data_IF_214833732761
#
_entry.id   IF_214833732761
#
_cell.length_a   1.000
_cell.length_b   1.000
_cell.length_c   1.000
_cell.angle_alpha   90.00
_cell.angle_beta   90.00
_cell.angle_gamma   90.00
#
_symmetry.space_group_name_H-M   'P 1'
#
loop_
_entity.id
_entity.type
_entity.pdbx_description
1 polymer ?
#
# COMPACT_ATOMS: atom_id res chain seq x y z
N UNK A 1 23.64 -4.43 -24.87
CA UNK A 1 22.77 -4.75 -25.65
C UNK A 1 21.30 -5.13 -25.27
N UNK A 2 20.76 -5.34 -24.58
CA UNK A 2 19.42 -5.96 -23.37
C UNK A 2 18.85 -4.89 -23.63
N UNK A 3 19.02 -3.65 -23.27
CA UNK A 3 17.84 -2.09 -23.48
C UNK A 3 17.83 -1.74 -24.26
N UNK A 4 17.49 -1.94 -25.48
CA UNK A 4 17.42 -1.63 -26.67
C UNK A 4 16.37 -2.48 -27.36
N UNK A 5 15.99 -3.42 -26.81
CA UNK A 5 14.81 -4.44 -27.33
C UNK A 5 13.63 -4.33 -26.85
N UNK A 6 13.52 -3.87 -25.38
CA UNK A 6 12.12 -3.42 -24.75
C UNK A 6 11.75 -2.53 -25.54
N UNK A 7 12.86 -1.18 -26.17
CA UNK A 7 11.97 -0.32 -26.66
C UNK A 7 11.16 -0.45 -27.85
N UNK A 8 11.71 -1.23 -28.62
CA UNK A 8 10.73 -1.79 -29.99
C UNK A 8 9.25 -2.48 -29.76
N UNK A 9 9.39 -3.48 -28.42
CA UNK A 9 7.84 -3.57 -28.68
C UNK A 9 7.06 -2.98 -27.73
N UNK A 10 7.45 -1.63 -27.39
CA UNK A 10 6.42 -0.98 -26.84
C UNK A 10 6.17 0.12 -27.68
N UNK A 11 7.09 0.15 -29.12
CA UNK A 11 6.37 1.25 -30.48
C UNK A 11 5.75 -0.05 -31.13
N UNK A 12 5.61 -1.44 -31.14
CA UNK A 12 4.76 -2.16 -31.88
C UNK A 12 3.22 -1.92 -30.93
N UNK A 13 3.13 -1.99 -30.13
CA UNK A 13 1.67 -2.34 -29.67
C UNK A 13 0.69 -1.08 -29.68
N UNK A 14 1.79 0.04 -29.83
CA UNK A 14 1.30 1.33 -30.04
C UNK A 14 0.21 1.62 -31.88
N UNK A 15 0.99 0.58 -32.58
CA UNK A 15 0.95 0.72 -33.88
C UNK A 15 -0.94 -0.30 -34.29
N UNK A 16 -1.01 -0.85 -33.14
CA UNK A 16 -2.12 -1.91 -33.39
C UNK A 16 -3.67 -1.24 -33.33
N UNK A 17 -3.67 -0.08 -32.36
CA UNK A 17 -4.94 0.98 -32.18
C UNK A 17 -5.36 1.91 -32.81
N UNK A 18 -3.69 2.09 -33.78
CA UNK A 18 -4.67 3.50 -34.74
C UNK A 18 -4.62 2.88 -36.34
N UNK A 19 -5.24 2.35 -36.85
CA UNK A 19 -5.38 2.40 -38.26
C UNK A 19 -5.64 3.87 -39.05
N UNK A 20 -5.29 3.92 -39.79
CA UNK A 20 -4.70 4.81 -40.75
C UNK A 20 -4.36 5.79 -40.19
N UNK A 21 -3.22 6.59 -40.83
CA UNK A 21 -2.24 7.68 -40.92
C UNK A 21 -1.49 7.69 -42.06
N UNK A 22 -1.90 8.36 -42.93
CA UNK A 22 -1.60 8.95 -44.29
C UNK A 22 0.16 9.79 -44.08
N UNK A 23 1.21 9.10 -44.74
CA UNK A 23 2.41 9.35 -45.32
C UNK A 23 2.49 10.61 -46.19
N UNK A 24 2.16 11.66 -44.94
CA UNK A 24 2.66 13.02 -45.21
C UNK A 24 4.19 13.60 -44.43
N UNK A 25 5.14 14.00 -45.04
CA UNK A 25 6.14 14.61 -44.12
C UNK A 25 6.10 15.95 -44.29
N UNK A 26 4.84 16.51 -43.06
CA UNK A 26 4.67 17.65 -42.58
C UNK A 26 5.32 18.00 -41.42
N UNK A 27 6.00 19.09 -40.88
CA UNK A 27 6.82 19.61 -39.65
C UNK A 27 5.32 20.47 -39.42
N UNK A 28 4.54 19.80 -38.27
CA UNK A 28 3.90 20.34 -37.62
C UNK A 28 3.51 19.75 -36.48
N UNK A 29 4.39 20.41 -35.60
CA UNK A 29 4.76 20.06 -33.88
C UNK A 29 2.97 19.69 -33.55
N UNK A 30 2.18 18.71 -33.20
CA UNK A 30 1.18 18.59 -32.82
C UNK A 30 0.87 18.97 -31.36
N UNK A 31 0.34 20.07 -31.33
CA UNK A 31 0.27 20.41 -29.88
C UNK A 31 -0.45 19.46 -29.08
N UNK A 32 -0.28 18.64 -28.48
CA UNK A 32 -0.64 17.75 -27.35
C UNK A 32 -1.75 18.28 -26.59
N UNK A 33 -2.83 18.47 -26.41
CA UNK A 33 -3.64 19.42 -25.68
C UNK A 33 -3.39 18.83 -23.97
N UNK A 34 -3.83 19.95 -23.02
CA UNK A 34 -3.59 19.48 -21.68
C UNK A 34 -4.31 18.69 -21.21
N UNK A 35 -6.18 18.30 -21.85
CA UNK A 35 -6.36 17.11 -21.34
C UNK A 35 -6.05 16.25 -21.62
N UNK A 36 -5.61 16.05 -23.32
CA UNK A 36 -5.46 14.71 -23.25
C UNK A 36 -3.69 14.64 -22.85
N UNK A 37 -2.63 15.02 -21.99
CA UNK A 37 -1.78 14.90 -21.97
C UNK A 37 -1.83 13.93 -20.27
N UNK A 38 -2.88 15.21 -19.52
CA UNK A 38 -3.33 14.56 -18.31
C UNK A 38 -3.65 13.47 -18.16
N UNK A 39 -4.83 13.17 -19.04
CA UNK A 39 -5.23 11.77 -19.10
C UNK A 39 -4.17 10.79 -19.24
N UNK A 40 -3.46 10.85 -20.34
CA UNK A 40 -1.95 10.04 -20.76
C UNK A 40 -1.30 9.86 -19.19
N UNK A 41 -1.10 11.18 -18.62
CA UNK A 41 -0.43 10.83 -17.48
C UNK A 41 -0.99 9.69 -16.12
N UNK A 42 -2.11 9.66 -16.13
CA UNK A 42 -3.35 9.22 -15.20
C UNK A 42 -3.01 7.84 -15.89
N UNK A 43 -2.90 7.11 -17.25
CA UNK A 43 -2.87 6.18 -17.71
C UNK A 43 -1.95 4.96 -17.38
N UNK A 44 -0.42 6.41 -17.21
CA UNK A 44 0.46 5.92 -17.23
C UNK A 44 0.81 5.49 -15.91
N UNK A 45 0.35 6.41 -14.88
CA UNK A 45 0.05 5.79 -13.39
C UNK A 45 -0.48 4.79 -13.17
N UNK A 46 -1.95 4.41 -13.46
CA UNK A 46 -2.28 3.33 -13.60
C UNK A 46 -1.77 1.87 -14.15
N UNK A 47 -1.32 1.96 -15.05
CA UNK A 47 -0.29 0.62 -16.07
C UNK A 47 1.27 0.72 -15.01
N UNK A 48 1.79 1.76 -14.54
CA UNK A 48 3.21 1.78 -14.28
C UNK A 48 3.45 1.99 -13.13
N UNK A 49 2.18 2.05 -12.60
CA UNK A 49 2.36 2.65 -10.68
C UNK A 49 3.17 3.64 -10.73
N UNK A 50 3.94 4.53 -11.60
CA UNK A 50 4.49 6.07 -11.69
C UNK A 50 4.75 6.64 -12.58
N UNK A 51 4.78 7.70 -13.02
CA UNK A 51 5.25 8.89 -14.03
C UNK A 51 6.18 9.50 -13.89
N UNK A 52 7.58 9.18 -14.10
CA UNK A 52 8.75 10.22 -14.28
C UNK A 52 8.39 11.51 -15.59
N UNK A 53 8.53 12.37 -14.83
CA UNK A 53 8.44 13.58 -16.14
C UNK A 53 9.41 14.18 -17.03
N UNK A 54 10.77 13.98 -16.24
CA UNK A 54 11.85 13.37 -17.55
C UNK A 54 11.68 12.49 -18.98
N UNK A 55 10.89 11.21 -18.53
CA UNK A 55 10.59 10.05 -19.33
C UNK A 55 9.22 10.35 -20.53
N UNK A 56 8.46 10.80 -19.56
CA UNK A 56 6.93 11.53 -20.19
C UNK A 56 7.41 12.79 -21.18
N UNK A 57 8.48 13.85 -20.49
CA UNK A 57 8.88 14.87 -21.65
C UNK A 57 9.30 14.25 -23.10
N UNK A 58 10.02 13.20 -23.17
CA UNK A 58 11.10 12.89 -23.94
C UNK A 58 10.12 11.93 -25.18
N UNK A 59 9.12 11.15 -24.06
CA UNK A 59 8.23 10.20 -25.08
C UNK A 59 7.27 10.99 -25.96
N UNK A 60 6.99 12.41 -25.39
CA UNK A 60 5.81 12.57 -25.94
C UNK A 60 6.18 14.25 -26.42
N UNK A 61 7.30 14.71 -26.58
CA UNK A 61 8.64 15.73 -27.31
C UNK A 61 7.85 16.76 -26.66
N UNK A 62 7.87 17.29 -25.58
CA UNK A 62 7.40 18.61 -24.90
C UNK A 62 8.26 18.23 -23.34
N UNK A 63 8.55 19.57 -23.00
CA UNK A 63 9.18 20.27 -22.15
C UNK A 63 9.57 19.86 -20.64
N UNK A 64 10.21 19.14 -19.82
CA UNK A 64 9.76 19.02 -18.88
C UNK A 64 9.32 19.33 -17.93
N UNK A 65 9.37 21.00 -17.93
CA UNK A 65 8.45 21.79 -17.51
C UNK A 65 7.13 21.97 -17.73
N UNK A 66 6.64 21.51 -18.82
CA UNK A 66 5.41 21.03 -19.00
C UNK A 66 4.57 20.39 -18.47
N UNK A 67 5.07 18.95 -18.45
CA UNK A 67 4.72 17.81 -17.19
C UNK A 67 4.73 17.83 -16.52
N UNK A 68 5.89 19.15 -15.69
CA UNK A 68 5.61 19.02 -14.14
C UNK A 68 4.85 20.16 -13.94
N UNK A 69 4.43 20.58 -14.66
CA UNK A 69 3.22 22.05 -14.10
C UNK A 69 2.04 20.75 -14.87
N UNK A 70 1.22 20.30 -15.60
CA UNK A 70 0.58 19.32 -15.15
C UNK A 70 0.27 18.75 -14.23
N UNK A 71 0.98 17.77 -13.60
CA UNK A 71 1.77 17.05 -12.60
C UNK A 71 1.38 17.93 -11.38
N UNK A 72 1.56 19.09 -11.38
CA UNK A 72 1.56 20.01 -10.08
C UNK A 72 -0.16 20.69 -10.20
N UNK A 73 -0.49 20.81 -11.49
CA UNK A 73 -2.24 21.09 -11.32
C UNK A 73 -3.01 19.67 -10.81
N UNK A 74 -2.55 19.06 -11.47
CA UNK A 74 -3.24 17.65 -11.09
C UNK A 74 -3.19 17.34 -9.60
N UNK A 75 -2.00 17.31 -8.58
CA UNK A 75 -1.78 17.20 -7.62
C UNK A 75 -2.68 18.19 -6.79
N UNK A 76 -3.06 19.51 -7.07
CA UNK A 76 -3.70 20.33 -6.36
C UNK A 76 -5.08 20.18 -6.72
N UNK A 77 -5.21 18.99 -7.99
CA UNK A 77 -6.90 18.22 -7.79
C UNK A 77 -7.15 17.29 -7.62
N UNK A 78 -6.13 16.81 -6.58
CA UNK A 78 -6.21 15.64 -5.82
C UNK A 78 -5.98 14.16 -6.68
N UNK A 79 -5.55 14.40 -7.76
CA UNK A 79 -5.62 13.28 -8.94
C UNK A 79 -4.49 12.39 -9.00
N UNK A 80 -3.38 12.89 -8.06
CA UNK A 80 -1.72 12.49 -8.21
C UNK A 80 -1.60 12.71 -7.25
N UNK A 81 -0.32 11.90 -6.44
CA UNK A 81 0.88 12.41 -5.65
C UNK A 81 1.84 12.93 -6.11
N UNK A 82 2.70 13.97 -6.33
CA UNK A 82 4.00 14.45 -6.84
C UNK A 82 4.72 14.09 -5.52
N UNK A 83 6.19 13.61 -6.08
CA UNK A 83 7.39 13.27 -5.75
C UNK A 83 8.87 13.16 -6.36
N UNK A 84 9.59 13.72 -6.01
CA UNK A 84 10.97 14.13 -6.41
C UNK A 84 11.19 13.22 -7.78
N UNK A 85 10.81 14.22 -9.06
CA UNK A 85 10.87 13.72 -10.16
C UNK A 85 9.86 13.23 -10.97
N UNK A 86 8.51 13.16 -10.47
CA UNK A 86 7.49 12.70 -11.31
C UNK A 86 6.15 12.83 -10.02
N UNK A 87 5.34 11.73 -10.70
CA UNK A 87 4.23 11.44 -9.99
C UNK A 87 3.64 9.74 -9.51
N UNK A 88 3.44 9.51 -8.30
CA UNK A 88 2.74 8.74 -8.11
C UNK A 88 1.32 8.34 -7.84
N UNK A 89 0.76 7.53 -8.15
CA UNK A 89 -1.39 7.25 -8.06
C UNK A 89 -1.60 7.23 -6.36
N UNK A 90 -2.15 8.32 -6.22
CA UNK A 90 -3.18 8.43 -4.76
C UNK A 90 -4.15 7.19 -5.25
N UNK A 91 -4.45 6.19 -4.33
CA UNK A 91 -5.00 5.33 -4.01
C UNK A 91 -6.45 6.46 -3.92
N UNK A 92 -7.47 5.47 -4.54
CA UNK A 92 -8.76 5.84 -4.10
C UNK A 92 -8.84 5.60 -2.73
N UNK A 93 -9.44 6.12 -1.90
CA UNK A 93 -10.32 5.63 -0.67
C UNK A 93 -10.42 5.11 -0.58
N UNK A 94 -9.89 3.81 0.57
CA UNK A 94 -10.43 2.49 0.47
C UNK A 94 -11.78 2.49 0.84
N UNK A 95 -12.10 1.42 -0.04
CA UNK A 95 -13.87 1.06 0.44
C UNK A 95 -14.27 1.05 1.99
N UNK A 96 -15.76 1.45 2.40
CA UNK A 96 -15.81 0.70 3.88
C UNK A 96 -15.14 -0.36 4.15
N UNK A 97 -14.95 -0.45 5.34
CA UNK A 97 -14.86 -1.89 6.14
C UNK A 97 -15.50 -3.65 5.48
N UNK A 98 -16.57 -2.64 5.82
CA UNK A 98 -17.63 -3.60 4.99
C UNK A 98 -17.79 -4.28 3.55
N UNK A 99 -17.08 -3.48 3.11
CA UNK A 99 -17.16 -3.72 1.72
C UNK A 99 -16.02 -4.85 1.31
N UNK A 100 -14.53 -3.98 1.71
CA UNK A 100 -13.49 -4.80 1.93
C UNK A 100 -13.21 -6.48 2.44
N UNK A 101 -14.21 -6.86 3.51
CA UNK A 101 -14.21 -7.97 3.54
C UNK A 101 -14.48 -8.66 2.44
N UNK A 102 -14.92 -8.70 1.22
CA UNK A 102 -15.10 -9.67 0.04
C UNK A 102 -14.15 -9.38 -1.02
N UNK A 103 -13.08 -8.28 -0.61
CA UNK A 103 -12.45 -8.65 -1.94
C UNK A 103 -11.08 -8.94 -1.25
N UNK A 104 -10.76 -9.55 -2.71
CA UNK A 104 -9.33 -10.10 -2.48
C UNK A 104 -8.76 -11.52 -1.22
N UNK A 105 -10.06 -12.35 -1.14
CA UNK A 105 -10.00 -13.11 -0.07
C UNK A 105 -9.22 -13.72 -0.16
N UNK A 106 -8.81 -14.76 -1.07
CA UNK A 106 -8.03 -16.27 -1.56
C UNK A 106 -6.73 -15.08 -1.06
N UNK A 107 -5.92 -14.23 -1.74
CA UNK A 107 -4.75 -13.68 -1.37
C UNK A 107 -4.83 -13.38 0.34
N UNK A 108 -5.82 -12.72 0.52
CA UNK A 108 -5.66 -12.37 2.28
C UNK A 108 -5.54 -14.18 3.00
N UNK A 109 -5.88 -14.49 2.57
CA UNK A 109 -5.88 -15.92 2.92
C UNK A 109 -4.86 -16.78 3.29
N UNK A 110 -3.73 -16.48 1.95
CA UNK A 110 -2.46 -16.67 1.57
C UNK A 110 -1.85 -16.34 2.57
N UNK A 111 -1.76 -14.24 2.76
CA UNK A 111 -1.13 -13.97 3.65
C UNK A 111 -1.56 -14.34 4.63
N UNK A 112 -2.13 -14.33 5.21
CA UNK A 112 -2.52 -14.95 6.65
C UNK A 112 -2.19 -15.99 6.92
N UNK A 113 -2.01 -16.95 6.30
CA UNK A 113 -1.32 -18.56 6.78
C UNK A 113 0.03 -18.03 6.74
N UNK A 114 0.94 -17.39 5.78
CA UNK A 114 2.07 -16.62 5.84
C UNK A 114 2.51 -16.16 7.56
N UNK A 115 1.60 -15.07 7.53
CA UNK A 115 1.58 -14.63 8.81
C UNK A 115 1.27 -15.23 10.15
N UNK A 116 0.68 -16.27 10.01
CA UNK A 116 0.39 -17.18 11.35
C UNK A 116 2.48 -18.60 11.75
N UNK A 117 2.56 -18.76 10.98
CA UNK A 117 3.96 -18.96 11.05
C UNK A 117 5.05 -18.08 12.12
N UNK A 118 4.58 -16.93 12.08
CA UNK A 118 5.53 -16.12 12.79
C UNK A 118 5.00 -16.41 14.16
N UNK A 119 4.09 -16.35 14.31
CA UNK A 119 3.50 -16.38 15.81
C UNK A 119 4.09 -17.55 16.30
N UNK A 120 4.22 -17.37 17.74
CA UNK A 120 5.02 -18.49 18.54
C UNK A 120 4.00 -18.29 20.01
N UNK A 121 3.19 -19.67 20.64
CA UNK A 121 2.43 -19.68 21.87
C UNK A 121 3.20 -18.61 23.14
N UNK A 122 2.07 -18.14 23.64
CA UNK A 122 2.85 -17.32 24.98
C UNK A 122 2.80 -15.80 24.48
N UNK A 123 2.92 -15.40 23.00
CA UNK A 123 3.71 -13.88 22.98
C UNK A 123 2.42 -13.13 23.23
N UNK A 124 2.41 -12.01 23.06
CA UNK A 124 2.01 -11.24 23.10
C UNK A 124 1.82 -10.17 21.73
N UNK A 125 0.70 -10.54 20.87
CA UNK A 125 0.65 -10.05 19.52
C UNK A 125 -0.27 -8.52 19.85
N UNK A 126 0.01 -7.90 19.48
CA UNK A 126 -0.44 -6.75 18.48
C UNK A 126 -1.52 -6.73 17.13
N UNK A 127 -2.49 -7.03 16.92
CA UNK A 127 -3.19 -6.84 15.75
C UNK A 127 -4.06 -5.24 15.68
N UNK A 128 -3.51 -4.83 14.12
CA UNK A 128 -4.07 -3.95 13.72
C UNK A 128 -5.20 -4.06 13.20
N UNK A 129 -6.30 -2.72 12.79
CA UNK A 129 -8.06 -2.99 12.20
C UNK A 129 -7.78 -3.52 10.92
N UNK A 130 -8.46 -3.83 10.07
CA UNK A 130 -8.62 -4.81 8.48
C UNK A 130 -8.98 -6.21 8.44
N UNK A 131 -9.59 -6.39 6.86
CA UNK A 131 -9.88 -7.36 6.55
C UNK A 131 -8.68 -8.72 6.42
N UNK A 132 -7.36 -8.25 6.38
CA UNK A 132 -6.66 -9.39 6.06
C UNK A 132 -5.93 -9.62 7.69
N UNK A 133 -6.12 -8.79 8.41
CA UNK A 133 -5.69 -8.83 10.14
C UNK A 133 -6.70 -9.65 10.79
N UNK A 134 -8.07 -9.52 10.24
CA UNK A 134 -8.82 -10.15 10.51
C UNK A 134 -8.81 -11.87 10.18
N UNK A 135 -8.30 -11.98 9.06
CA UNK A 135 -8.18 -13.31 8.22
C UNK A 135 -6.96 -13.90 9.54
N UNK A 136 -5.69 -13.04 9.30
CA UNK A 136 -4.95 -13.76 10.46
C UNK A 136 -5.83 -14.40 11.70
N UNK A 137 -6.57 -13.94 12.68
CA UNK A 137 -6.99 -13.77 14.02
C UNK A 137 -7.81 -15.32 13.59
N UNK A 138 -8.58 -15.30 12.41
CA UNK A 138 -9.53 -16.36 11.98
C UNK A 138 -8.70 -18.06 11.77
N UNK A 139 -7.47 -17.89 11.26
CA UNK A 139 -6.78 -18.64 11.00
C UNK A 139 -5.87 -19.03 12.51
N UNK A 140 -5.75 -18.59 13.58
CA UNK A 140 -5.28 -18.85 14.75
C UNK A 140 -6.06 -20.24 15.22
N UNK A 141 -5.44 -21.17 15.31
CA UNK A 141 -6.13 -22.40 16.81
C UNK A 141 -6.70 -21.46 17.76
N UNK A 142 -8.04 -22.56 17.91
CA UNK A 142 -8.59 -22.26 18.72
C UNK A 142 -7.90 -22.30 20.04
N UNK A 143 -7.23 -23.37 20.40
CA UNK A 143 -6.43 -23.84 21.96
C UNK A 143 -4.85 -23.04 21.87
N UNK A 144 -4.98 -22.44 20.76
CA UNK A 144 -3.14 -21.46 20.99
C UNK A 144 -3.52 -20.37 21.98
N UNK A 145 -2.70 -20.54 23.14
CA UNK A 145 -2.08 -19.06 24.35
C UNK A 145 -1.80 -18.06 23.75
N UNK A 146 -2.80 -16.87 23.73
CA UNK A 146 -1.90 -15.94 23.13
C UNK A 146 -2.08 -14.59 24.25
N UNK A 147 -1.44 -13.68 24.59
CA UNK A 147 -2.07 -12.34 24.27
C UNK A 147 -1.97 -11.42 23.65
N UNK A 148 -3.83 -11.18 23.12
CA UNK A 148 -3.77 -10.34 21.89
C UNK A 148 -4.38 -9.40 22.31
N UNK A 149 -3.46 -7.32 22.01
CA UNK A 149 -3.76 -6.37 21.93
C UNK A 149 -4.47 -6.13 20.57
N UNK A 150 -5.36 -5.53 20.68
CA UNK A 150 -6.53 -4.73 19.72
C UNK A 150 -6.30 -2.95 19.98
N UNK A 151 -6.74 -2.39 18.75
CA UNK A 151 -7.61 -1.20 18.43
C UNK A 151 -8.96 -1.26 17.87
N UNK A 152 -9.29 -2.46 17.19
CA UNK A 152 -10.02 -2.61 16.48
C UNK A 152 -11.03 -3.43 17.25
N UNK A 153 -12.26 -3.47 17.56
CA UNK A 153 -13.39 -3.77 17.98
C UNK A 153 -13.55 -5.21 17.23
N UNK A 154 -13.65 -5.04 15.86
CA UNK A 154 -14.32 -6.15 14.75
C UNK A 154 -12.91 -7.12 15.16
N UNK A 155 -11.93 -6.94 15.64
CA UNK A 155 -10.72 -7.47 15.96
C UNK A 155 -11.12 -8.47 17.11
N UNK A 156 -11.30 -8.07 17.99
CA UNK A 156 -12.05 -8.20 19.46
C UNK A 156 -12.78 -9.55 18.98
N UNK A 157 -13.75 -8.97 18.65
CA UNK A 157 -14.94 -9.84 17.99
C UNK A 157 -14.71 -10.85 17.27
N UNK A 158 -13.61 -10.89 16.55
CA UNK A 158 -13.08 -12.53 15.93
C UNK A 158 -12.51 -13.32 16.97
N UNK A 159 -12.47 -13.21 17.71
CA UNK A 159 -11.28 -13.76 19.47
C UNK A 159 -12.49 -14.50 19.74
N UNK A 160 -13.89 -14.11 19.43
CA UNK A 160 -15.12 -14.58 20.66
C UNK A 160 -14.67 -16.11 20.96
N UNK A 161 -14.30 -16.84 20.07
CA UNK A 161 -14.13 -18.41 20.33
C UNK A 161 -12.67 -19.19 20.50
N UNK A 162 -11.86 -17.95 20.81
CA UNK A 162 -10.88 -18.38 21.48
C UNK A 162 -10.37 -18.34 22.68
N UNK A 163 -10.54 -19.12 23.60
CA UNK A 163 -10.87 -19.57 24.40
C UNK A 163 -9.08 -19.48 25.29
N UNK A 164 -8.28 -19.83 25.04
CA UNK A 164 -7.10 -19.71 24.98
C UNK A 164 -6.03 -18.33 24.83
N UNK A 165 -6.75 -17.16 24.43
CA UNK A 165 -6.69 -16.00 24.10
C UNK A 165 -7.03 -15.07 25.25
N UNK A 166 -6.33 -14.59 26.00
CA UNK A 166 -6.55 -13.39 26.57
C UNK A 166 -6.76 -12.13 25.96
N UNK A 167 -7.80 -11.14 25.70
CA UNK A 167 -8.07 -9.88 24.63
C UNK A 167 -8.05 -8.77 25.60
N UNK A 168 -7.03 -7.90 24.82
CA UNK A 168 -6.90 -6.79 25.73
C UNK A 168 -7.51 -5.62 24.46
N UNK A 169 -8.78 -5.01 24.49
CA UNK A 169 -9.26 -4.18 23.74
C UNK A 169 -8.87 -2.26 24.13
N UNK A 170 -8.10 -1.75 23.25
CA UNK A 170 -7.69 -0.43 23.33
C UNK A 170 -9.13 0.27 23.25
N UNK A 171 -9.28 1.16 24.28
CA UNK A 171 -10.53 1.38 24.11
C UNK A 171 -10.49 3.07 23.78
N UNK A 172 -11.32 4.19 23.29
CA UNK A 172 -11.40 5.65 22.80
C UNK A 172 -12.39 5.51 21.68
N UNK A 173 -12.01 6.96 21.08
CA UNK A 173 -12.74 7.18 19.64
C UNK A 173 -12.35 6.34 18.73
N UNK A 174 -13.92 6.06 17.70
CA UNK A 174 -13.74 5.08 17.44
C UNK A 174 -13.72 5.68 15.82
N UNK A 175 -12.44 5.51 14.98
CA UNK A 175 -12.46 6.00 13.54
C UNK A 175 -13.43 4.82 12.38
N UNK A 176 -14.68 5.44 12.06
CA UNK A 176 -15.39 4.81 11.95
C UNK A 176 -15.16 4.10 10.50
N UNK A 177 -14.17 4.66 9.25
CA UNK A 177 -14.48 3.96 8.11
C UNK A 177 -12.90 2.74 8.08
N UNK A 178 -12.40 2.73 9.08
CA UNK A 178 -11.36 1.24 9.61
C UNK A 178 -11.96 0.67 10.53
N UNK A 179 -13.08 0.89 11.32
CA UNK A 179 -13.72 0.89 12.85
C UNK A 179 -12.49 0.39 13.75
N UNK A 180 -11.46 1.37 13.74
CA UNK A 180 -10.48 1.44 14.72
C UNK A 180 -10.25 2.79 16.25
N UNK A 181 -9.50 2.37 16.90
CA UNK A 181 -9.16 3.49 18.37
C UNK A 181 -8.79 4.48 17.60
N UNK A 182 -8.65 5.81 17.73
CA UNK A 182 -7.41 6.61 17.37
C UNK A 182 -7.72 7.82 18.59
N UNK A 183 -6.90 9.13 18.84
CA UNK A 183 -6.96 9.57 19.38
C UNK A 183 -5.92 9.62 21.02
N UNK A 184 -5.81 10.49 21.40
CA UNK A 184 -4.76 10.74 22.85
C UNK A 184 -4.98 9.59 23.87
N UNK A 185 -6.19 9.32 23.83
CA UNK A 185 -6.80 7.84 25.25
C UNK A 185 -5.77 6.79 24.44
N UNK A 186 -6.14 6.76 23.29
CA UNK A 186 -5.56 5.14 22.41
C UNK A 186 -4.02 4.73 22.96
N UNK A 187 -3.39 6.46 22.35
CA UNK A 187 -1.85 6.75 22.08
C UNK A 187 -1.36 5.95 23.90
N UNK A 188 -1.96 6.80 24.68
CA UNK A 188 -1.64 6.79 26.26
C UNK A 188 -1.87 5.69 26.51
N UNK A 189 -3.17 4.64 26.30
CA UNK A 189 -3.11 2.85 26.53
C UNK A 189 -1.58 2.54 25.80
N UNK A 190 -1.48 2.86 24.92
CA UNK A 190 -0.04 2.22 23.72
C UNK A 190 1.21 2.31 24.86
N UNK A 191 1.21 3.31 25.40
CA UNK A 191 2.55 3.34 25.87
C UNK A 191 2.80 2.72 26.99
N UNK A 192 1.56 1.92 27.76
CA UNK A 192 1.82 1.25 28.59
C UNK A 192 2.58 -0.73 28.22
N UNK A 193 1.75 -0.46 26.82
CA UNK A 193 2.45 -1.93 26.25
C UNK A 193 3.47 -2.37 25.63
N UNK A 194 3.94 -3.64 25.38
CA UNK A 194 5.21 -3.72 24.44
C UNK A 194 4.67 -5.17 23.78
N UNK A 195 4.54 -5.29 22.70
CA UNK A 195 4.07 -6.30 21.88
C UNK A 195 5.68 -7.27 21.72
N UNK A 196 4.99 -8.65 21.21
CA UNK A 196 6.56 -9.17 20.47
C UNK A 196 6.41 -9.41 19.01
N UNK A 197 4.74 -8.80 18.60
CA UNK A 197 5.01 -9.08 17.24
C UNK A 197 3.94 -7.82 17.19
N UNK A 198 3.61 -6.99 16.16
CA UNK A 198 2.61 -6.36 15.55
C UNK A 198 2.41 -6.54 13.83
N UNK A 199 1.00 -7.00 13.83
CA UNK A 199 0.57 -6.90 12.28
C UNK A 199 -0.17 -5.60 12.16
N UNK A 200 0.71 -5.03 11.27
CA UNK A 200 0.50 -3.80 10.57
C UNK A 200 -0.73 -3.80 9.78
N UNK A 201 -1.82 -2.98 9.66
CA UNK A 201 -2.27 -2.50 8.41
C UNK A 201 -1.81 -1.73 7.53
N UNK A 202 -1.47 -1.33 6.83
CA UNK A 202 -1.37 -0.08 5.71
C UNK A 202 -2.52 -0.14 4.72
N UNK A 203 -2.67 1.15 4.31
CA UNK A 203 -3.66 1.40 3.04
C UNK A 203 -2.65 0.80 1.89
N UNK A 204 -1.60 1.85 1.58
CA UNK A 204 -0.58 2.01 0.75
C UNK A 204 1.03 1.24 0.77
N UNK A 205 1.80 1.31 -0.18
CA UNK A 205 3.12 0.80 0.43
C UNK A 205 3.59 1.33 -1.09
N UNK A 206 5.05 2.07 -1.08
CA UNK A 206 5.94 2.58 -2.46
C UNK A 206 7.71 2.31 -1.53
N UNK A 207 8.85 1.97 -2.35
CA UNK A 207 10.07 1.25 -2.27
C UNK A 207 9.98 3.04 -1.35
N UNK A 208 9.71 4.01 -2.23
CA UNK A 208 10.27 5.15 -1.52
C UNK A 208 9.68 6.76 -0.52
N UNK A 209 8.40 5.82 -0.71
CA UNK A 209 7.32 6.77 0.07
C UNK A 209 6.86 5.84 1.45
N UNK A 210 7.32 4.93 1.33
CA UNK A 210 7.42 4.12 3.00
C UNK A 210 5.90 3.07 2.82
N UNK A 211 5.33 2.75 4.26
CA UNK A 211 3.83 2.37 4.44
C UNK A 211 3.34 3.83 4.60
N UNK A 212 2.19 3.69 4.28
CA UNK A 212 1.18 5.24 4.17
C UNK A 212 -0.53 4.45 4.36
N UNK A 213 -0.99 5.68 5.12
CA UNK A 213 -2.80 5.38 5.10
C UNK A 213 -3.42 6.95 5.08
N UNK A 214 -4.78 6.49 5.39
CA UNK A 214 -5.82 7.63 4.69
C UNK A 214 -6.14 8.32 5.71
N UNK A 215 -5.76 8.49 7.48
CA UNK A 215 -5.77 8.89 8.17
C UNK A 215 -4.61 9.46 8.70
N UNK A 216 -4.78 10.76 9.36
CA UNK A 216 -3.87 11.43 9.92
C UNK A 216 -3.67 10.21 11.55
N UNK A 217 -4.32 10.62 12.26
CA UNK A 217 -4.65 9.86 13.46
C UNK A 217 -4.41 8.32 13.53
N UNK A 218 -5.06 7.87 12.47
CA UNK A 218 -4.29 6.54 12.31
C UNK A 218 -2.79 6.09 11.91
N UNK A 219 -2.57 7.36 11.05
CA UNK A 219 -0.84 6.95 11.09
C UNK A 219 -0.03 6.88 12.18
N UNK A 220 -0.47 8.12 13.08
CA UNK A 220 0.30 8.43 14.19
C UNK A 220 0.05 7.23 15.55
N UNK A 221 -0.93 6.64 15.45
CA UNK A 221 -1.33 5.53 16.44
C UNK A 221 -0.48 4.22 15.67
N UNK A 222 -0.59 3.84 14.59
CA UNK A 222 0.78 2.60 13.54
C UNK A 222 1.83 3.02 14.02
N UNK A 223 2.24 4.36 14.12
CA UNK A 223 3.74 4.52 13.94
C UNK A 223 3.98 4.16 15.22
N UNK A 224 3.11 4.81 16.54
CA UNK A 224 3.70 4.59 17.78
C UNK A 224 3.67 2.86 18.39
N UNK A 225 2.67 1.86 17.89
CA UNK A 225 2.61 0.57 17.57
C UNK A 225 4.04 0.07 17.42
N UNK A 226 4.47 0.86 16.21
CA UNK A 226 5.42 -0.13 15.89
C UNK A 226 7.07 -0.13 16.49
N UNK A 227 6.69 1.55 17.28
CA UNK A 227 8.41 1.82 17.82
C UNK A 227 8.02 1.05 19.17
N UNK A 228 6.70 0.69 19.92
CA UNK A 228 7.05 -0.37 20.92
C UNK A 228 6.99 -1.69 20.89
N UNK A 229 6.78 -2.21 19.65
CA UNK A 229 6.79 -3.54 19.29
C UNK A 229 8.17 -3.77 18.98
N UNK A 230 8.63 -5.58 19.19
CA UNK A 230 10.03 -5.99 19.15
C UNK A 230 9.59 -6.25 17.66
N UNK A 231 8.75 -7.26 17.12
CA UNK A 231 8.74 -7.15 15.87
C UNK A 231 7.74 -6.42 15.22
N UNK A 232 7.69 -6.38 13.66
CA UNK A 232 6.16 -5.79 13.22
C UNK A 232 6.07 -6.52 11.56
N UNK A 233 5.34 -6.51 11.28
CA UNK A 233 4.94 -7.46 9.95
C UNK A 233 3.64 -6.47 9.01
N UNK A 234 3.92 -6.30 8.00
CA UNK A 234 2.62 -5.57 7.50
C UNK A 234 2.03 -6.54 6.18
N UNK A 235 1.09 -7.08 6.14
CA UNK A 235 0.55 -8.00 5.42
C UNK A 235 -0.37 -7.21 4.27
N UNK A 236 0.46 -7.38 2.55
CA UNK A 236 -0.14 -6.64 1.56
C UNK A 236 -0.07 -7.03 0.27
N UNK A 237 -2.08 -6.88 0.34
CA UNK A 237 -2.47 -7.27 -1.19
C UNK A 237 -1.91 -6.83 -2.20
N UNK A 238 -1.67 -7.47 -3.64
CA UNK A 238 -0.64 -6.70 -4.62
C UNK A 238 -1.27 -5.23 -5.27
N UNK A 239 -2.64 -5.23 -5.00
CA UNK A 239 -3.39 -3.61 -5.22
C UNK A 239 -2.85 -2.70 -4.22
N UNK A 240 -2.09 -3.13 -2.95
CA UNK A 240 -1.31 -1.94 -2.82
C UNK A 240 -0.03 -1.46 -2.47
N UNK A 241 0.92 -2.19 -3.37
CA UNK A 241 2.25 -2.07 -3.78
C UNK A 241 1.85 -1.36 -4.85
N UNK A 242 3.51 -0.35 -4.81
CA UNK A 242 3.43 0.66 -6.05
C UNK A 242 2.78 2.06 -5.77
N UNK A 243 2.18 1.86 -4.52
CA UNK A 243 0.85 3.27 -4.57
C UNK A 243 1.11 3.71 -2.88
N UNK A 244 0.33 4.85 -3.11
CA UNK A 244 0.62 5.84 -1.60
C UNK A 244 -0.71 6.36 -1.42
N UNK A 245 -1.08 6.45 -0.31
CA UNK A 245 -1.77 7.45 0.83
C UNK A 245 -1.57 8.73 1.30
N UNK A 246 -2.51 9.89 1.57
CA UNK A 246 -1.91 11.02 1.91
C UNK A 246 -0.92 10.94 3.31
N UNK A 247 -1.71 10.06 4.56
CA UNK A 247 -0.50 9.91 5.95
C UNK A 247 0.58 8.65 5.35
N UNK A 248 2.15 9.15 5.81
CA UNK A 248 3.23 8.13 6.21
C UNK A 248 2.97 7.61 7.44
N UNK A 249 2.71 6.47 7.48
CA UNK A 249 3.20 5.68 8.66
C UNK A 249 4.81 5.52 8.95
N UNK A 250 5.59 4.85 8.16
CA UNK A 250 6.72 4.24 8.37
C UNK A 250 7.63 4.43 7.21
N UNK A 251 8.79 4.56 7.03
CA UNK A 251 9.66 4.13 5.75
C UNK A 251 9.55 2.65 6.06
N UNK A 252 9.38 1.52 4.63
CA UNK A 252 9.49 0.40 4.47
C UNK A 252 10.49 -0.62 5.20
N UNK A 253 11.49 0.01 5.47
CA UNK A 253 13.02 -0.46 6.23
C UNK A 253 12.88 -0.61 7.61
N UNK A 254 11.67 0.52 8.43
CA UNK A 254 11.10 0.58 9.42
C UNK A 254 10.38 -1.17 10.10
N UNK A 255 9.53 -1.52 9.19
CA UNK A 255 8.69 -3.13 9.22
C UNK A 255 10.10 -3.81 9.00
N UNK A 256 9.84 -4.83 10.31
CA UNK A 256 10.40 -6.44 10.45
C UNK A 256 10.23 -6.92 8.94
N UNK A 257 9.07 -6.85 8.59
CA UNK A 257 8.82 -7.50 7.20
C UNK A 257 7.69 -7.31 6.61
N UNK A 258 7.75 -7.32 5.08
CA UNK A 258 6.14 -7.18 4.46
C UNK A 258 5.79 -8.65 4.28
N UNK A 259 4.90 -9.00 4.25
CA UNK A 259 4.47 -10.17 3.88
C UNK A 259 3.24 -10.50 2.64
N UNK A 260 3.91 -10.41 1.25
CA UNK A 260 3.41 -10.35 0.11
C UNK A 260 3.17 -11.80 -0.97
N UNK A 261 2.44 -11.88 -1.67
CA UNK A 261 2.41 -13.11 -2.34
C UNK A 261 3.22 -13.62 -3.37
N UNK A 262 3.74 -14.65 -3.54
CA UNK A 262 4.30 -15.22 -4.07
C UNK A 262 4.71 -15.16 -5.83
N UNK A 263 3.32 -14.82 -6.04
CA UNK A 263 2.92 -14.39 -7.61
C UNK A 263 3.07 -13.34 -8.30
N UNK A 264 3.93 -12.45 -7.41
CA UNK A 264 3.41 -10.86 -7.52
C UNK A 264 4.70 -11.01 -9.00
N UNK A 265 5.35 -10.00 -9.56
CA UNK A 265 5.74 -9.42 -10.34
C UNK A 265 7.33 -9.35 -9.81
N UNK A 266 8.42 -10.27 -10.12
CA UNK A 266 9.55 -10.19 -9.44
C UNK A 266 10.17 -8.99 -9.75
N UNK A 267 10.18 -7.98 -10.64
CA UNK A 267 10.18 -6.52 -10.91
C UNK A 267 10.01 -5.37 -9.61
N UNK A 268 8.91 -5.77 -9.19
CA UNK A 268 8.15 -5.27 -8.16
C UNK A 268 8.76 -5.57 -6.97
N UNK A 269 8.69 -7.06 -6.80
CA UNK A 269 9.71 -7.45 -4.81
C UNK A 269 10.89 -7.11 -5.25
N UNK A 270 11.44 -6.77 -6.48
CA UNK A 270 13.30 -6.49 -6.33
C UNK A 270 13.04 -4.89 -6.31
N UNK A 271 12.26 -4.04 -6.44
CA UNK A 271 12.39 -3.01 -6.23
C UNK A 271 12.41 -2.28 -5.05
N UNK A 272 11.40 -3.52 -4.08
CA UNK A 272 11.22 -3.28 -2.62
C UNK A 272 12.38 -3.57 -1.93
N UNK A 273 13.00 -5.17 -2.42
CA UNK A 273 14.38 -5.01 -1.94
C UNK A 273 15.74 -4.73 -1.85
N UNK A 274 15.57 -3.46 -2.92
CA UNK A 274 16.52 -2.83 -3.29
C UNK A 274 16.44 -1.63 -2.69
N UNK A 275 15.57 -1.18 -1.87
CA UNK A 275 15.06 -0.38 -0.47
C UNK A 275 15.38 -0.98 0.82
N UNK A 276 15.98 -2.12 0.81
CA UNK A 276 16.06 -2.77 2.14
C UNK A 276 14.65 -3.30 2.66
N UNK A 277 13.85 -3.45 2.16
CA UNK A 277 12.62 -4.15 3.14
C UNK A 277 12.83 -5.58 2.40
N UNK A 278 12.91 -6.15 4.00
CA UNK A 278 12.81 -7.65 4.07
C UNK A 278 11.44 -8.12 3.68
N UNK A 279 11.31 -9.08 2.36
CA UNK A 279 9.88 -9.52 2.15
C UNK A 279 9.42 -11.47 2.92
N UNK A 280 8.33 -11.42 2.99
CA UNK A 280 7.92 -12.84 3.87
C UNK A 280 7.15 -12.88 2.69
N UNK A 281 7.83 -14.33 1.89
CA UNK A 281 6.88 -14.95 0.96
C UNK A 281 5.40 -15.24 1.57
N UNK A 282 4.07 -15.33 1.05
CA UNK A 282 2.81 -16.05 1.07
C UNK A 282 2.52 -17.34 -0.12
#
# INVERSE_FOLDING_TARGET
>A
MQKRAHIRTILLDCRIFFGIIPRHREQTGIIMLTEHRRRLILDVLKRDGRAVAGELARLWEVSEDTIRRDMRDMAAAGLLKRVHGGALPIVAPLPDLSVRRGLATEEKQRLAAAALRLISPGQVVFFDGGTTTAEIVRQIPLDMALSVVTHAPTIAAELERHTGIEVVLIGGRIYRHSMVVVGPTALAAIEQIRPDIFFLGATAAHPAEGLTTGDFEEAAIKRRILERSLASYCPLTAEKLDSVSPFGIVPITQATGLIVASDIDQAVLDGYRAKGAHLVLA
#
